data_IF_178678602300
#
_entry.id   IF_178678602300
#
_cell.length_a   1.000
_cell.length_b   1.000
_cell.length_c   1.000
_cell.angle_alpha   90.00
_cell.angle_beta   90.00
_cell.angle_gamma   90.00
#
_symmetry.space_group_name_H-M   'P 1'
#
loop_
_entity.id
_entity.type
_entity.pdbx_description
1 polymer ?
#
# COMPACT_ATOMS: atom_id res chain seq x y z
N UNK A 1 -5.43 -11.49 10.55
CA UNK A 1 -6.02 -12.20 9.15
C UNK A 1 -5.89 -11.72 7.97
N UNK A 2 -5.76 -12.68 7.32
CA UNK A 2 -5.49 -13.63 6.14
C UNK A 2 -4.30 -12.85 5.21
N UNK A 3 -3.33 -12.54 5.49
CA UNK A 3 -2.40 -11.74 4.84
C UNK A 3 -1.69 -12.16 3.31
N UNK A 4 -2.32 -14.08 3.41
CA UNK A 4 -1.82 -14.43 2.63
C UNK A 4 -2.85 -14.36 1.45
N UNK A 5 -4.29 -13.89 1.74
CA UNK A 5 -5.25 -13.44 0.96
C UNK A 5 -4.86 -12.17 0.38
N UNK A 6 -4.62 -11.45 1.10
CA UNK A 6 -3.99 -9.92 0.67
C UNK A 6 -3.10 -9.80 -0.01
N UNK A 7 -2.06 -10.49 -0.18
CA UNK A 7 -1.19 -10.28 -0.82
C UNK A 7 -1.08 -10.94 -2.89
N UNK A 8 -2.07 -11.64 -2.34
CA UNK A 8 -1.92 -11.97 -3.90
C UNK A 8 -3.26 -11.50 -4.74
N UNK A 9 -4.13 -10.86 -4.28
CA UNK A 9 -4.77 -9.49 -4.85
C UNK A 9 -3.97 -8.85 -5.78
N UNK A 10 -4.78 -8.71 -7.27
CA UNK A 10 -4.42 -8.21 -8.86
C UNK A 10 -3.86 -6.83 -8.22
N UNK A 11 -4.75 -5.99 -7.51
CA UNK A 11 -4.57 -5.00 -7.50
C UNK A 11 -3.28 -3.75 -6.31
N UNK A 12 -3.09 -5.30 -5.28
CA UNK A 12 -2.21 -5.66 -3.91
C UNK A 12 -0.71 -5.90 -5.23
N UNK A 13 -0.33 -6.80 -5.83
CA UNK A 13 0.65 -7.32 -6.46
C UNK A 13 1.04 -6.11 -8.09
N UNK A 14 -0.02 -5.40 -8.45
CA UNK A 14 0.29 -4.68 -9.32
C UNK A 14 0.97 -3.07 -8.65
N UNK A 15 0.74 -2.51 -7.75
CA UNK A 15 0.88 -1.75 -6.95
C UNK A 15 2.30 -1.98 -6.13
N UNK A 16 2.34 -3.58 -5.59
CA UNK A 16 3.54 -3.61 -5.51
C UNK A 16 5.06 -3.64 -6.32
N UNK A 17 4.41 -4.46 -7.09
CA UNK A 17 5.52 -4.21 -8.77
C UNK A 17 5.69 -2.83 -9.39
N UNK A 18 4.61 -2.15 -9.16
CA UNK A 18 4.81 -0.47 -9.86
C UNK A 18 5.91 0.42 -8.75
N UNK A 19 5.50 -0.20 -7.16
CA UNK A 19 7.10 0.51 -6.25
C UNK A 19 8.14 -0.58 -6.49
N UNK A 20 8.32 -1.08 -7.12
CA UNK A 20 9.51 -2.38 -7.50
C UNK A 20 9.91 -2.66 -5.80
N UNK A 21 8.48 -3.20 -4.91
CA UNK A 21 8.90 -4.21 -3.71
C UNK A 21 7.94 -5.17 -4.18
N UNK A 22 8.48 -6.84 -3.47
CA UNK A 22 8.00 -7.69 -3.63
C UNK A 22 7.41 -8.11 -2.54
N UNK A 23 6.17 -7.95 -2.39
CA UNK A 23 5.38 -8.53 -1.46
C UNK A 23 4.94 -9.88 -1.15
N UNK A 24 5.42 -10.88 -2.09
CA UNK A 24 5.23 -12.14 -1.86
C UNK A 24 6.18 -12.94 -1.10
N UNK A 25 7.64 -12.06 -1.44
CA UNK A 25 8.62 -12.74 0.08
C UNK A 25 8.26 -12.04 1.09
N UNK A 26 7.17 -12.04 1.42
CA UNK A 26 6.58 -11.37 3.28
C UNK A 26 5.92 -12.48 3.16
N UNK A 27 6.21 -12.94 4.36
CA UNK A 27 5.17 -14.39 5.13
C UNK A 27 3.62 -13.61 5.69
N UNK A 28 4.11 -12.86 6.33
CA UNK A 28 3.00 -12.28 7.55
C UNK A 28 3.08 -10.71 7.05
N UNK A 29 2.33 -10.57 8.14
CA UNK A 29 1.90 -8.55 7.89
C UNK A 29 3.66 -8.29 8.56
N UNK A 30 3.92 -8.62 9.96
CA UNK A 30 4.82 -8.03 10.51
C UNK A 30 6.35 -8.45 9.70
N UNK A 31 6.69 -9.05 8.87
CA UNK A 31 7.41 -9.26 8.23
C UNK A 31 7.24 -8.37 6.64
N UNK A 32 6.15 -8.04 6.46
CA UNK A 32 5.84 -7.02 5.41
C UNK A 32 6.26 -5.64 5.77
N UNK A 33 5.87 -5.23 7.26
CA UNK A 33 6.67 -3.81 7.78
C UNK A 33 7.49 -3.93 7.82
N UNK A 34 8.19 -4.76 8.18
CA UNK A 34 9.52 -5.06 8.85
C UNK A 34 10.36 -4.94 6.99
N UNK A 35 10.39 -5.50 6.51
CA UNK A 35 10.99 -5.88 5.08
C UNK A 35 10.56 -4.40 4.31
N UNK A 36 9.44 -3.66 4.59
CA UNK A 36 9.41 -2.38 3.78
C UNK A 36 10.23 -1.29 4.49
N UNK A 37 10.35 -1.25 5.51
CA UNK A 37 11.31 -0.25 6.60
C UNK A 37 12.26 -0.61 6.05
N UNK A 38 12.87 -2.03 6.22
CA UNK A 38 14.22 -1.98 5.57
C UNK A 38 14.56 -1.86 4.56
N UNK A 39 14.03 -1.68 3.01
CA UNK A 39 13.91 -1.41 1.77
C UNK A 39 14.00 -0.45 1.88
N UNK A 40 12.81 0.83 2.40
CA UNK A 40 13.17 2.22 2.38
C UNK A 40 14.11 2.99 3.00
N UNK A 41 15.16 2.30 4.18
CA UNK A 41 15.74 2.64 4.88
C UNK A 41 16.92 2.58 4.19
N UNK A 42 16.88 1.54 3.50
CA UNK A 42 18.35 1.04 3.24
C UNK A 42 18.44 2.20 1.50
N UNK A 43 17.39 2.24 1.07
CA UNK A 43 17.43 3.44 0.02
C UNK A 43 17.33 5.01 -0.04
N UNK A 44 17.49 5.13 1.29
CA UNK A 44 17.09 6.84 2.10
C UNK A 44 15.82 7.30 1.64
N UNK A 45 14.77 6.50 2.15
CA UNK A 45 13.25 6.62 1.44
C UNK A 45 12.53 6.62 0.29
N UNK A 46 13.15 5.67 -0.75
CA UNK A 46 13.16 5.57 -2.18
C UNK A 46 12.20 5.02 -2.53
N UNK A 47 11.52 4.19 -1.40
CA UNK A 47 10.02 3.59 -1.58
C UNK A 47 8.86 4.34 -1.50
N UNK A 48 9.19 5.11 -0.30
CA UNK A 48 8.05 6.32 0.01
C UNK A 48 8.26 7.89 -1.23
N UNK A 49 9.56 7.75 -1.72
CA UNK A 49 9.31 9.04 -3.17
C UNK A 49 8.85 8.34 -4.19
N UNK A 50 9.29 7.23 -4.31
CA UNK A 50 8.31 6.20 -5.50
C UNK A 50 7.07 5.78 -5.54
N UNK A 51 6.57 6.07 -3.99
CA UNK A 51 5.05 5.75 -4.10
C UNK A 51 4.48 7.44 -4.76
N UNK A 52 5.10 8.46 -3.93
CA UNK A 52 4.56 10.03 -4.32
C UNK A 52 4.91 10.28 -6.05
N UNK A 53 5.57 9.22 -6.30
CA UNK A 53 6.27 9.95 -7.92
C UNK A 53 5.33 9.21 -8.59
N UNK A 54 4.73 7.82 -8.61
CA UNK A 54 3.66 7.04 -9.13
C UNK A 54 2.22 7.54 -8.98
N UNK A 55 2.16 8.22 -7.67
CA UNK A 55 0.77 8.62 -6.97
C UNK A 55 -0.01 9.49 -8.27
N UNK A 56 0.55 10.31 -8.73
CA UNK A 56 0.19 10.99 -10.03
C UNK A 56 -0.44 10.69 -11.00
N UNK A 57 0.55 9.14 -11.37
CA UNK A 57 -0.23 8.12 -12.54
C UNK A 57 -1.15 7.35 -12.19
N UNK A 58 -1.49 7.30 -10.89
CA UNK A 58 -2.59 6.06 -10.26
C UNK A 58 -4.21 6.48 -10.24
N UNK A 59 -5.00 5.40 -11.02
CA UNK A 59 -6.40 5.61 -10.66
C UNK A 59 -7.00 6.29 -9.24
N UNK A 60 -7.93 6.63 -9.07
CA UNK A 60 -8.43 6.66 -7.47
C UNK A 60 -8.45 5.19 -6.75
N UNK A 61 -8.63 4.43 -7.19
CA UNK A 61 -8.50 3.00 -6.61
C UNK A 61 -7.05 2.83 -6.32
N UNK A 62 -6.38 2.53 -7.64
CA UNK A 62 -5.09 2.10 -6.96
C UNK A 62 -4.23 3.09 -6.08
N UNK A 63 -4.43 4.14 -6.25
CA UNK A 63 -4.24 5.69 -5.07
C UNK A 63 -4.80 5.16 -3.58
N UNK A 64 -5.24 4.35 -3.38
CA UNK A 64 -6.55 3.99 -2.45
C UNK A 64 -5.44 2.82 -1.63
N UNK A 65 -5.36 1.53 -2.72
CA UNK A 65 -4.27 0.72 -2.70
C UNK A 65 -3.34 0.75 -1.87
N UNK A 66 -2.40 2.05 -2.74
CA UNK A 66 -0.86 2.50 -2.02
C UNK A 66 -1.38 2.89 -0.95
N UNK A 67 -1.96 3.69 -0.81
CA UNK A 67 -2.76 4.22 0.45
C UNK A 67 -2.80 3.27 1.88
N UNK A 68 -3.53 2.21 1.69
CA UNK A 68 -3.64 1.49 2.11
C UNK A 68 -2.45 0.61 2.64
N UNK A 69 -1.75 0.05 1.69
CA UNK A 69 0.13 -0.56 1.37
C UNK A 69 0.72 0.00 2.52
N UNK A 70 0.96 0.97 2.56
CA UNK A 70 1.73 2.53 3.06
C UNK A 70 1.20 2.59 4.68
N UNK A 71 -0.27 2.87 4.98
CA UNK A 71 -0.45 2.56 5.77
C UNK A 71 -0.13 0.85 7.37
N UNK A 72 -0.69 0.14 6.59
CA UNK A 72 -0.14 -1.48 6.71
C UNK A 72 1.66 -1.65 7.20
N UNK A 73 2.12 -1.02 6.92
CA UNK A 73 3.74 -0.80 6.41
C UNK A 73 4.00 0.01 7.76
N UNK A 74 3.12 0.82 8.73
CA UNK A 74 3.36 1.60 9.59
C UNK A 74 3.64 3.27 8.85
N UNK A 75 3.51 3.67 7.41
CA UNK A 75 3.79 4.76 6.92
C UNK A 75 2.15 5.52 7.50
N UNK A 76 1.50 5.60 7.64
CA UNK A 76 0.28 6.57 7.74
C UNK A 76 0.00 8.10 7.46
N UNK A 77 1.15 8.46 7.53
CA UNK A 77 1.22 9.54 7.52
C UNK A 77 1.62 10.04 6.05
N UNK A 78 2.49 9.23 5.76
CA UNK A 78 2.89 8.98 4.53
C UNK A 78 1.64 9.32 3.28
N UNK A 79 0.76 8.41 3.61
CA UNK A 79 -0.06 7.63 3.11
C UNK A 79 -1.13 8.88 3.00
N UNK A 80 -1.60 9.46 4.46
CA UNK A 80 -2.17 10.76 4.32
C UNK A 80 -1.57 11.80 3.38
N UNK A 81 -0.10 12.41 3.53
CA UNK A 81 -0.67 13.39 2.14
C UNK A 81 -0.50 12.78 1.13
N UNK A 82 -0.03 11.75 0.63
CA UNK A 82 -0.35 10.87 -0.87
C UNK A 82 -1.55 11.52 -1.29
N UNK A 83 -2.75 11.28 -0.38
CA UNK A 83 -4.21 11.38 -0.88
C UNK A 83 -4.64 12.56 -0.50
N UNK A 84 -3.74 14.05 -0.60
CA UNK A 84 -3.73 15.44 0.14
C UNK A 84 -5.35 15.55 1.39
N UNK A 85 -4.34 14.68 2.04
CA UNK A 85 -5.45 14.27 3.66
C UNK A 85 -7.20 13.52 3.22
N UNK A 86 -7.22 13.00 1.55
CA UNK A 86 -8.65 12.69 1.67
C UNK A 86 -8.81 11.59 1.45
N UNK A 87 -7.53 10.70 1.88
CA UNK A 87 -7.44 9.09 1.62
C UNK A 87 -8.41 8.12 2.08
N UNK A 88 -9.90 8.50 2.86
CA UNK A 88 -10.54 7.73 3.25
C UNK A 88 -11.79 8.47 2.50
N UNK A 89 -11.78 9.59 1.43
CA UNK A 89 -12.59 9.77 0.39
C UNK A 89 -13.22 9.00 -0.79
N UNK A 90 -11.33 8.59 -1.29
CA UNK A 90 -11.90 8.36 -2.64
C UNK A 90 -12.31 6.48 -1.97
N UNK A 91 -12.12 6.18 -0.86
CA UNK A 91 -12.36 4.83 -0.50
C UNK A 91 -13.75 4.41 -0.92
N UNK A 92 -15.03 5.81 -0.69
CA UNK A 92 -16.28 5.74 -1.29
C UNK A 92 -16.29 5.40 -2.52
N UNK A 93 -15.18 5.81 -3.57
CA UNK A 93 -15.65 4.97 -5.32
C UNK A 93 -14.73 4.34 -5.55
N UNK A 94 -14.00 3.13 -4.55
CA UNK A 94 -13.21 2.23 -5.07
C UNK A 94 -14.06 0.83 -4.90
N UNK A 95 -14.25 0.23 -5.86
CA UNK A 95 -14.90 -1.55 -5.79
C UNK A 95 -14.22 -2.51 -6.41
N UNK A 96 -14.73 -3.54 -6.15
CA UNK A 96 -14.20 -4.95 -6.40
C UNK A 96 -13.00 -5.12 -5.26
N UNK A 97 -11.99 -5.64 -6.03
CA UNK A 97 -10.60 -6.33 -5.01
C UNK A 97 -9.44 -5.36 -4.04
N UNK A 98 -9.91 -3.89 -5.40
CA UNK A 98 -8.90 -2.99 -4.90
C UNK A 98 -9.70 -2.23 -3.11
N UNK A 99 -11.63 -2.21 -3.46
CA UNK A 99 -11.63 -1.96 -1.74
C UNK A 99 -11.40 -3.49 -0.84
N UNK A 100 -11.54 -4.42 -1.27
CA UNK A 100 -10.87 -5.73 -0.37
C UNK A 100 -9.67 -5.12 0.45
N UNK A 101 -8.17 -5.43 -0.54
CA UNK A 101 -7.40 -4.64 -0.61
C UNK A 101 -6.93 -3.92 0.50
N UNK A 102 -8.11 -2.70 0.56
CA UNK A 102 -8.22 -1.85 1.10
C UNK A 102 -8.69 -2.20 2.60
N UNK A 103 -9.66 -2.56 2.37
CA UNK A 103 -10.25 -3.23 4.10
C UNK A 103 -9.44 -4.16 4.61
N UNK A 104 -8.61 -4.79 4.13
CA UNK A 104 -7.69 -6.09 4.79
C UNK A 104 -6.71 -5.19 5.66
N UNK A 105 -5.90 -4.60 4.61
CA UNK A 105 -4.82 -3.60 5.08
C UNK A 105 -5.72 -2.91 6.33
N UNK A 106 -6.57 -2.00 6.32
CA UNK A 106 -6.88 -0.98 7.47
C UNK A 106 -7.30 -2.20 9.01
N UNK A 107 -7.82 -3.24 8.58
CA UNK A 107 -8.43 -3.92 9.94
C UNK A 107 -7.54 -4.98 10.53
N UNK A 108 -6.17 -4.59 9.78
CA UNK A 108 -5.25 -5.38 10.29
C UNK A 108 -4.50 -4.19 11.63
N UNK A 109 -5.15 -2.84 11.85
CA UNK A 109 -4.71 -2.13 13.07
C UNK A 109 -5.43 -2.15 13.91
#
# INVERSE_FOLDING_TARGET
MDFNTWKTLDPVEDIAHKLGFDVGRCSDWDDYGSQFRATNDKDVGHLVTRAAEIADDLTAGELSVLAAMLHAADFSRQADTLCDGATWKGLDRTHGDEATAVALAILRG
#
